data_IF_806642281450
#
_entry.id   IF_806642281450
#
_cell.length_a   1.000
_cell.length_b   1.000
_cell.length_c   1.000
_cell.angle_alpha   90.00
_cell.angle_beta   90.00
_cell.angle_gamma   90.00
#
_symmetry.space_group_name_H-M   'P 1'
#
loop_
_entity.id
_entity.type
_entity.pdbx_description
1 polymer ?
#
# COMPACT_ATOMS: atom_id res chain seq x y z
N UNK A 1 2.04 10.73 5.40
CA UNK A 1 1.49 9.37 4.58
C UNK A 1 2.54 9.76 3.12
N UNK A 2 3.36 8.53 2.46
CA UNK A 2 3.75 8.27 1.33
C UNK A 2 2.99 7.97 -0.03
N UNK A 3 2.55 8.83 -0.69
CA UNK A 3 1.84 8.43 -1.77
C UNK A 3 2.48 7.83 -2.81
N UNK A 4 3.61 8.47 -3.35
CA UNK A 4 4.51 7.60 -4.38
C UNK A 4 5.20 6.81 -4.00
N UNK A 5 5.69 5.81 -2.50
CA UNK A 5 5.80 4.68 -2.30
C UNK A 5 4.73 3.77 -2.67
N UNK A 6 3.47 3.94 -1.79
CA UNK A 6 2.37 3.25 -2.01
C UNK A 6 2.32 2.87 -3.17
N UNK A 7 1.99 3.71 -4.22
CA UNK A 7 1.74 3.51 -5.73
C UNK A 7 3.14 2.46 -6.26
N UNK A 8 4.17 2.43 -6.00
CA UNK A 8 5.70 1.94 -6.19
C UNK A 8 5.28 0.73 -5.48
N UNK A 9 4.80 0.41 -4.44
CA UNK A 9 4.30 -1.09 -3.65
C UNK A 9 3.04 -1.20 -4.50
N UNK A 10 2.20 -1.30 -5.06
CA UNK A 10 1.82 -1.46 -5.45
C UNK A 10 1.60 -2.34 -6.86
N UNK A 11 2.69 -1.87 -7.06
CA UNK A 11 3.76 -2.67 -8.73
C UNK A 11 3.07 -1.28 -9.67
N UNK A 12 3.53 -0.11 -9.17
CA UNK A 12 3.47 1.06 -10.27
C UNK A 12 2.07 1.46 -10.70
N UNK A 13 1.80 2.52 -11.07
CA UNK A 13 0.89 3.06 -12.05
C UNK A 13 -0.37 2.42 -11.87
N UNK A 14 0.15 1.40 -13.54
CA UNK A 14 -0.98 0.27 -14.36
C UNK A 14 -1.49 -0.36 -13.34
N UNK A 15 -0.52 -0.99 -12.38
CA UNK A 15 -1.05 -1.74 -11.62
C UNK A 15 -2.34 -1.34 -10.30
N UNK A 16 -1.76 -0.63 -9.89
CA UNK A 16 -2.74 0.84 -9.41
C UNK A 16 -4.25 1.55 -9.79
N UNK A 17 -3.95 1.71 -10.98
CA UNK A 17 -4.94 1.89 -11.61
C UNK A 17 -6.20 0.70 -11.73
N UNK A 18 -5.46 -0.72 -12.01
CA UNK A 18 -6.19 -1.55 -12.38
C UNK A 18 -6.74 -2.55 -10.70
N UNK A 19 -5.88 -2.19 -10.00
CA UNK A 19 -6.58 -2.10 -8.28
C UNK A 19 -7.93 -0.97 -7.76
N UNK A 20 -7.66 -0.03 -8.37
CA UNK A 20 -8.88 1.05 -7.71
C UNK A 20 -9.02 1.87 -8.75
N UNK A 21 -8.95 1.29 -10.11
CA UNK A 21 -10.61 1.54 -11.47
C UNK A 21 -10.05 3.15 -11.08
N UNK A 22 -9.07 4.25 -10.86
CA UNK A 22 -8.31 5.36 -11.06
C UNK A 22 -7.67 5.44 -12.38
N UNK A 23 -7.98 6.68 -13.28
CA UNK A 23 -7.04 7.01 -14.57
C UNK A 23 -6.02 7.76 -14.12
N UNK A 24 -5.11 7.24 -15.12
CA UNK A 24 -3.75 8.10 -15.01
C UNK A 24 -3.13 8.76 -14.51
N UNK A 25 -4.66 10.14 -15.45
CA UNK A 25 -4.08 11.45 -14.42
C UNK A 25 -4.68 11.85 -12.67
N UNK A 26 -5.74 10.99 -12.18
CA UNK A 26 -5.70 10.97 -10.96
C UNK A 26 -4.59 10.26 -10.34
N UNK A 27 -4.24 9.15 -11.04
CA UNK A 27 -3.37 8.83 -10.17
C UNK A 27 -1.79 9.91 -10.02
N UNK A 28 -1.87 10.05 -11.01
CA UNK A 28 -0.40 11.44 -11.45
C UNK A 28 -0.69 12.64 -10.32
N UNK A 29 -2.16 12.85 -10.62
CA UNK A 29 -2.61 13.65 -9.24
C UNK A 29 -2.04 13.63 -8.13
N UNK A 30 -2.62 12.44 -7.55
CA UNK A 30 -2.04 11.87 -6.27
C UNK A 30 -0.46 11.45 -5.76
N UNK A 31 0.35 11.16 -6.86
CA UNK A 31 1.45 11.16 -7.11
C UNK A 31 1.98 12.82 -6.80
N UNK A 32 1.60 13.49 -7.32
CA UNK A 32 2.33 14.66 -7.56
C UNK A 32 1.75 15.85 -5.51
N UNK A 33 0.74 15.36 -5.25
CA UNK A 33 0.27 15.90 -4.29
C UNK A 33 0.83 15.00 -2.81
N UNK A 34 1.15 14.01 -3.27
CA UNK A 34 1.60 13.15 -2.10
C UNK A 34 0.44 13.37 -1.58
N UNK A 35 -0.61 12.67 -1.98
CA UNK A 35 -1.87 12.35 -1.60
C UNK A 35 -3.07 11.72 -2.04
N UNK A 36 -3.19 10.69 -1.05
CA UNK A 36 -4.39 9.28 -1.62
C UNK A 36 -5.32 9.50 -0.83
N UNK A 37 -6.62 10.12 -0.92
CA UNK A 37 -8.25 10.07 -0.74
C UNK A 37 -8.32 8.72 0.68
N UNK A 38 -8.69 8.92 1.89
CA UNK A 38 -8.84 7.74 2.79
C UNK A 38 -9.90 6.54 2.50
N UNK A 39 -11.03 6.82 1.56
CA UNK A 39 -11.33 5.89 0.89
C UNK A 39 -10.79 5.12 -0.45
N UNK A 40 -9.89 5.21 -0.49
CA UNK A 40 -8.57 4.74 -1.82
C UNK A 40 -7.55 3.91 -0.37
N UNK A 41 -7.31 4.61 0.37
CA UNK A 41 -6.27 4.12 1.58
C UNK A 41 -6.96 2.26 1.77
N UNK A 42 -8.77 2.84 2.37
CA UNK A 42 -9.13 1.38 3.15
C UNK A 42 -9.32 0.71 1.68
N UNK A 43 -9.34 0.65 0.73
CA UNK A 43 -9.99 -0.22 -0.15
C UNK A 43 -7.72 -1.08 -0.39
N UNK A 44 -7.12 0.16 -0.59
CA UNK A 44 -5.76 -0.81 -0.83
C UNK A 44 -5.11 -1.61 0.66
N UNK A 45 -5.55 -1.08 1.41
CA UNK A 45 -5.42 -1.82 2.63
C UNK A 45 -6.02 -3.62 3.04
N UNK A 46 -7.17 -2.98 2.41
CA UNK A 46 -8.09 -4.50 2.59
C UNK A 46 -7.69 -5.04 1.07
N UNK A 47 -6.88 -4.65 0.02
CA UNK A 47 -6.91 -5.48 -1.27
C UNK A 47 -4.91 -6.14 -1.20
N UNK A 48 -4.82 -5.31 -0.22
CA UNK A 48 -2.82 -5.39 -0.08
C UNK A 48 -2.43 -5.60 1.58
N UNK A 49 -2.98 -6.46 2.71
CA UNK A 49 -3.04 -6.12 3.62
C UNK A 49 -1.28 -6.70 4.04
N UNK A 50 -0.93 -7.64 3.38
CA UNK A 50 0.38 -7.73 3.38
C UNK A 50 1.80 -6.65 3.17
N UNK A 51 1.77 -5.08 2.97
CA UNK A 51 1.98 -4.17 3.50
C UNK A 51 2.38 -3.62 4.40
N UNK A 52 3.90 -2.89 4.62
CA UNK A 52 3.64 -2.04 5.63
C UNK A 52 2.65 -0.73 6.13
N UNK A 53 1.58 -1.09 6.07
CA UNK A 53 0.87 0.32 6.01
C UNK A 53 1.28 1.17 7.30
N UNK A 54 1.44 0.91 9.02
CA UNK A 54 1.57 1.41 9.51
C UNK A 54 3.13 2.28 9.24
N UNK A 55 3.85 2.06 8.56
CA UNK A 55 5.07 3.15 7.93
C UNK A 55 4.47 3.48 6.99
N UNK A 56 4.26 3.26 5.75
CA UNK A 56 3.57 4.33 4.96
C UNK A 56 2.50 5.22 5.27
N UNK A 57 1.62 5.32 6.06
CA UNK A 57 0.77 6.08 6.55
C UNK A 57 0.87 6.91 7.88
N UNK A 58 2.66 6.62 8.34
CA UNK A 58 3.10 7.09 9.35
C UNK A 58 1.84 7.82 10.85
N UNK A 59 1.93 8.94 10.77
CA UNK A 59 1.19 10.01 11.30
C UNK A 59 -0.73 10.06 11.23
N UNK A 60 -0.87 9.31 9.70
CA UNK A 60 -2.28 8.50 9.92
C UNK A 60 -2.72 7.46 10.08
N UNK A 61 -1.51 6.69 11.14
CA UNK A 61 -1.83 4.86 11.18
C UNK A 61 -3.14 5.49 12.00
N UNK A 62 -3.11 5.76 12.91
CA UNK A 62 -4.52 5.73 14.15
C UNK A 62 -5.89 5.68 13.10
N UNK A 63 -5.62 6.57 12.30
CA UNK A 63 -7.48 7.09 11.56
C UNK A 63 -7.84 5.25 10.82
N UNK A 64 -6.53 4.28 10.40
CA UNK A 64 -6.56 3.59 9.82
C UNK A 64 -6.94 2.26 10.84
N UNK A 65 -6.47 2.49 11.91
CA UNK A 65 -6.31 0.91 13.25
C UNK A 65 -7.34 0.19 13.20
N UNK A 66 -8.70 0.89 13.31
CA UNK A 66 -9.49 -0.38 13.39
C UNK A 66 -10.02 -1.50 11.95
N UNK A 67 -9.36 -0.92 10.84
CA UNK A 67 -9.20 -2.07 9.73
C UNK A 67 -7.75 -2.64 9.52
N UNK A 68 -6.64 -2.18 9.78
CA UNK A 68 -5.31 -2.88 10.16
C UNK A 68 -5.47 -3.94 11.70
N UNK A 69 -6.71 -3.88 12.71
CA UNK A 69 -6.91 -4.54 13.53
C UNK A 69 -7.80 -5.89 13.12
N UNK A 70 -8.48 -5.72 11.97
CA UNK A 70 -9.62 -6.58 12.09
C UNK A 70 -9.00 -7.59 11.53
N UNK A 71 -9.76 -8.70 11.68
CA UNK A 71 -9.21 -10.58 12.31
C UNK A 71 -9.43 -10.62 10.46
N UNK A 72 -10.34 -10.52 9.89
CA UNK A 72 -9.93 -10.95 8.37
C UNK A 72 -8.92 -10.50 7.94
N UNK A 73 -8.71 -9.01 7.89
CA UNK A 73 -7.33 -8.35 7.24
C UNK A 73 -6.17 -8.93 8.05
N UNK A 74 -6.21 -9.05 9.11
CA UNK A 74 -4.72 -9.70 10.13
C UNK A 74 -4.88 -11.34 9.38
N UNK A 75 -6.08 -12.20 9.00
CA UNK A 75 -5.67 -13.52 8.53
C UNK A 75 -5.42 -13.68 7.27
N UNK A 76 -5.66 -13.00 6.42
CA UNK A 76 -5.31 -12.78 4.65
C UNK A 76 -4.23 -12.46 4.81
N UNK A 77 -3.39 -11.14 5.65
CA UNK A 77 -2.04 -10.93 5.67
C UNK A 77 -1.42 -11.91 6.19
N UNK A 78 -1.40 -12.86 7.29
CA UNK A 78 -1.01 -13.85 7.70
C UNK A 78 -0.89 -14.94 6.17
N UNK A 79 -2.05 -15.02 5.80
CA UNK A 79 -2.26 -16.23 4.68
C UNK A 79 -1.05 -15.46 3.44
N UNK A 80 -1.47 -14.41 3.01
CA UNK A 80 -0.27 -13.91 2.12
C UNK A 80 1.27 -13.74 2.25
N UNK A 81 1.65 -13.59 3.68
CA UNK A 81 2.80 -13.44 3.83
C UNK A 81 3.52 -15.04 3.96
N UNK A 82 2.75 -16.03 4.40
CA UNK A 82 3.02 -17.37 3.82
C UNK A 82 3.31 -17.72 2.47
N UNK A 83 2.51 -17.62 1.83
CA UNK A 83 2.52 -17.48 0.44
C UNK A 83 3.36 -16.94 -0.64
N UNK A 84 3.60 -15.77 -0.50
CA UNK A 84 4.75 -14.85 -0.56
C UNK A 84 6.44 -15.46 -0.20
N UNK A 85 6.99 -16.71 -1.26
CA UNK A 85 8.00 -16.63 -0.56
C UNK A 85 9.00 -16.04 -0.44
N UNK A 86 10.26 -15.83 0.59
CA UNK A 86 10.74 -14.45 1.27
C UNK A 86 11.35 -14.25 -0.14
N UNK A 87 10.12 -13.21 -0.68
CA UNK A 87 11.34 -11.82 -1.80
C UNK A 87 12.22 -11.74 -1.16
N UNK A 88 13.55 -11.88 -1.10
CA UNK A 88 15.11 -11.40 -0.50
C UNK A 88 14.69 -9.91 -0.51
N UNK A 89 15.53 -9.78 0.88
CA UNK A 89 15.62 -8.77 1.32
C UNK A 89 15.94 -8.05 0.15
N UNK A 90 15.13 -6.60 -0.54
CA UNK A 90 15.56 -6.03 -1.47
C UNK A 90 17.10 -4.83 -0.14
N UNK A 91 17.99 -5.88 -0.53
CA UNK A 91 19.29 -4.62 0.30
C UNK A 91 19.08 -3.53 -1.08
N UNK A 92 18.72 -2.55 0.07
CA UNK A 92 19.27 -1.13 -0.82
C UNK A 92 20.80 -1.02 -0.67
N UNK A 93 21.56 -1.38 -1.66
CA UNK A 93 22.52 -1.38 -2.17
C UNK A 93 22.72 -0.49 -2.52
N UNK A 94 23.16 0.82 -1.48
CA UNK A 94 23.64 1.85 -1.46
C UNK A 94 25.22 1.21 -2.44
N UNK A 95 25.13 1.91 -3.26
CA UNK A 95 26.17 1.54 -4.17
C UNK A 95 26.93 2.37 -4.94
N UNK A 96 27.91 3.25 -4.87
CA UNK A 96 28.73 3.88 -5.51
C UNK A 96 27.88 5.38 -6.22
#
# INVERSE_FOLDING_TARGET
>A
MDAKRIIKLAGGSKEFQRLTGLSFPQISHYRTRDYIPSHQIRLLIALMPELDWPELLAENTLEYAGLLNDRRIKSVRIARLRTRKPLEKIRFTEGA
#
